data_IF_492923636562
#
_entry.id   IF_492923636562
#
_cell.length_a   1.000
_cell.length_b   1.000
_cell.length_c   1.000
_cell.angle_alpha   90.00
_cell.angle_beta   90.00
_cell.angle_gamma   90.00
#
_symmetry.space_group_name_H-M   'P 1'
#
loop_
_entity.id
_entity.type
_entity.pdbx_description
1 polymer ?
#
# COMPACT_ATOMS: atom_id res chain seq x y z
N UNK A 1 16.77 -8.97 4.53
CA UNK A 1 15.78 -8.83 4.17
C UNK A 1 15.41 -7.58 3.91
N UNK A 2 15.80 -6.54 2.44
CA UNK A 2 15.57 -5.46 2.38
C UNK A 2 14.34 -4.82 2.23
N UNK A 3 13.39 -3.74 3.09
CA UNK A 3 12.81 -3.62 3.45
C UNK A 3 12.79 -2.63 2.16
N UNK A 4 11.61 -2.46 1.06
CA UNK A 4 11.47 -2.01 0.10
C UNK A 4 11.71 -0.38 0.69
N UNK A 5 11.91 0.85 -0.03
CA UNK A 5 12.51 2.28 -0.03
C UNK A 5 11.68 3.02 0.35
N UNK A 6 10.23 3.02 0.61
CA UNK A 6 9.03 3.68 0.78
C UNK A 6 9.02 5.33 0.37
N UNK A 7 9.08 6.04 -0.15
CA UNK A 7 8.77 7.28 -0.38
C UNK A 7 7.61 7.81 0.42
N UNK A 8 6.73 7.82 1.81
CA UNK A 8 5.92 7.82 2.09
C UNK A 8 5.07 9.54 2.02
N UNK A 9 6.49 9.97 1.85
CA UNK A 9 6.10 11.46 1.59
C UNK A 9 5.33 11.60 0.27
N UNK A 10 4.87 11.16 -0.55
CA UNK A 10 4.05 10.77 -2.16
C UNK A 10 3.07 9.91 -1.77
N UNK A 11 3.05 9.39 -0.61
CA UNK A 11 1.28 9.05 -0.34
C UNK A 11 0.47 9.46 -0.16
N UNK A 12 -0.45 9.43 -0.81
CA UNK A 12 -2.28 10.05 0.25
C UNK A 12 -2.31 10.19 1.66
N UNK A 13 -3.26 11.24 1.68
CA UNK A 13 -3.59 11.40 3.13
C UNK A 13 -4.69 9.45 3.85
N UNK A 14 -4.30 9.84 4.27
CA UNK A 14 -5.20 8.56 4.58
C UNK A 14 -4.31 6.86 3.85
N UNK A 15 -3.22 6.79 3.26
CA UNK A 15 -2.42 6.04 3.05
C UNK A 15 -1.75 4.83 3.93
N UNK A 16 -2.25 3.72 4.35
CA UNK A 16 -1.28 2.85 5.46
C UNK A 16 -0.45 1.75 4.88
N UNK A 17 -1.05 1.36 3.91
CA UNK A 17 -0.17 -0.06 2.87
C UNK A 17 0.31 0.33 2.01
N UNK A 18 1.88 0.03 1.64
CA UNK A 18 2.09 -0.17 0.10
C UNK A 18 2.08 -1.36 -0.29
N UNK A 19 1.99 -1.75 -1.37
CA UNK A 19 1.98 -3.36 -2.00
C UNK A 19 2.39 -3.31 -3.87
N UNK A 20 3.23 -4.04 -4.02
CA UNK A 20 2.99 -4.45 -5.88
C UNK A 20 2.06 -5.65 -5.95
N UNK A 21 1.16 -5.57 -6.65
CA UNK A 21 0.29 -6.64 -7.49
C UNK A 21 0.39 -7.82 -8.21
N UNK A 22 0.34 -8.73 -8.33
CA UNK A 22 0.53 -9.85 -9.21
C UNK A 22 1.30 -9.27 -10.64
N UNK A 23 0.38 -8.02 -11.39
CA UNK A 23 1.15 -7.20 -12.73
C UNK A 23 2.30 -6.76 -12.23
N UNK A 24 2.61 -6.38 -11.29
CA UNK A 24 3.63 -5.24 -11.06
C UNK A 24 3.24 -3.90 -10.78
N UNK A 25 2.16 -3.59 -10.24
CA UNK A 25 1.53 -2.42 -10.16
C UNK A 25 1.68 -2.09 -8.93
N UNK A 26 2.35 -0.93 -8.03
CA UNK A 26 2.59 -0.41 -6.55
C UNK A 26 1.07 0.47 -6.93
N UNK A 27 0.59 0.13 -5.77
CA UNK A 27 -0.68 0.26 -4.93
C UNK A 27 -0.27 1.24 -3.54
N UNK A 28 -1.11 2.30 -2.67
CA UNK A 28 -1.34 2.69 -1.80
C UNK A 28 -2.48 2.04 -1.46
N UNK A 29 -2.71 1.66 -0.22
CA UNK A 29 -4.13 0.93 0.72
C UNK A 29 -4.37 1.89 1.48
N UNK A 30 -5.25 2.22 1.55
CA UNK A 30 -5.81 3.79 1.97
C UNK A 30 -6.78 2.84 3.22
N UNK A 31 -6.62 3.30 4.64
CA UNK A 31 -7.39 2.63 5.87
C UNK A 31 -8.59 2.53 5.54
N UNK A 32 -9.38 1.76 5.76
CA UNK A 32 -11.08 1.67 5.62
C UNK A 32 -11.49 2.82 6.45
N UNK A 33 -12.47 3.50 5.85
CA UNK A 33 -13.10 4.15 6.63
C UNK A 33 -14.43 3.29 7.57
N UNK A 34 -14.27 2.66 8.23
CA UNK A 34 -15.15 1.59 8.78
C UNK A 34 -16.16 2.45 9.57
N UNK A 35 -17.40 2.65 8.68
CA UNK A 35 -17.97 2.85 8.99
C UNK A 35 -18.67 1.97 10.46
N UNK A 36 -19.44 1.53 11.72
CA UNK A 36 -19.35 0.83 12.39
C UNK A 36 -20.17 -0.72 11.97
N UNK A 37 -20.97 -0.08 10.52
CA UNK A 37 -21.85 -1.52 10.72
C UNK A 37 -21.75 -2.19 9.35
N UNK A 38 -20.49 -1.55 8.05
CA UNK A 38 -20.67 -2.12 7.28
C UNK A 38 -19.63 -3.26 6.98
N UNK A 39 -19.93 -4.44 6.65
CA UNK A 39 -18.45 -5.76 6.80
C UNK A 39 -17.86 -6.06 5.52
N UNK A 40 -17.88 -4.60 4.89
CA UNK A 40 -17.03 -4.47 3.53
C UNK A 40 -16.03 -3.84 3.97
N UNK A 41 -14.47 -4.66 3.48
CA UNK A 41 -13.17 -4.36 3.87
C UNK A 41 -12.87 -3.30 2.51
N UNK A 42 -13.41 -2.32 2.16
CA UNK A 42 -12.97 -1.49 0.68
C UNK A 42 -12.07 -0.50 1.18
N UNK A 43 -10.68 -1.05 1.52
CA UNK A 43 -9.34 -0.29 1.46
C UNK A 43 -9.60 0.30 0.17
N UNK A 44 -9.69 1.72 0.13
CA UNK A 44 -9.48 1.94 -0.95
C UNK A 44 -8.10 2.31 -1.37
N UNK A 45 -7.63 1.73 -2.95
CA UNK A 45 -6.59 1.62 -3.71
C UNK A 45 -6.46 3.14 -4.25
N UNK A 46 -5.38 3.49 -4.07
CA UNK A 46 -4.34 4.29 -5.27
C UNK A 46 -3.12 4.44 -6.17
N UNK A 47 -2.95 4.89 -7.20
CA UNK A 47 -1.87 4.29 -8.14
C UNK A 47 -0.87 4.79 -7.46
N UNK A 48 0.75 3.93 -7.35
CA UNK A 48 1.65 3.97 -6.35
C UNK A 48 2.92 4.30 -7.23
N UNK A 49 4.28 4.66 -7.23
CA UNK A 49 5.28 4.68 -8.09
C UNK A 49 5.89 3.02 -7.09
N UNK A 50 6.62 2.68 -8.30
CA UNK A 50 7.12 0.86 -7.74
C UNK A 50 8.21 1.34 -7.04
N UNK A 51 9.15 2.21 -6.60
CA UNK A 51 10.22 3.04 -6.11
C UNK A 51 11.29 2.33 -6.02
N UNK A 52 11.38 1.74 -7.07
CA UNK A 52 12.94 0.76 -7.75
C UNK A 52 12.56 -0.54 -6.69
N UNK A 53 11.33 -1.40 -6.67
CA UNK A 53 11.28 -2.25 -6.03
C UNK A 53 11.04 -3.50 -7.25
N UNK A 54 11.97 -4.48 -6.91
CA UNK A 54 12.01 -5.48 -7.95
C UNK A 54 12.39 -6.93 -7.15
N UNK A 55 11.07 -7.59 -7.14
CA UNK A 55 10.77 -8.91 -5.67
C UNK A 55 9.73 -9.53 -6.18
N UNK A 56 10.02 -10.57 -5.10
CA UNK A 56 8.41 -11.11 -5.18
C UNK A 56 7.37 -10.34 -4.45
N UNK A 57 6.33 -9.85 -5.27
CA UNK A 57 5.20 -9.16 -5.39
C UNK A 57 4.28 -9.15 -3.66
N UNK A 58 4.41 -10.82 -3.24
CA UNK A 58 4.25 -11.11 -1.81
C UNK A 58 4.57 -10.43 -0.72
N UNK A 59 5.72 -10.12 -0.88
CA UNK A 59 6.91 -9.29 0.10
C UNK A 59 6.64 -8.09 -0.40
N UNK A 60 6.24 -7.40 -1.06
CA UNK A 60 6.05 -6.26 -1.39
C UNK A 60 5.67 -5.17 0.09
N UNK A 61 4.50 -6.11 0.56
CA UNK A 61 3.67 -5.45 1.67
C UNK A 61 4.36 -4.68 2.62
N UNK A 62 4.35 -3.33 2.47
CA UNK A 62 4.79 -2.28 3.62
C UNK A 62 3.94 -1.40 4.42
N UNK A 63 4.00 -1.52 5.42
CA UNK A 63 3.14 -0.41 6.59
C UNK A 63 3.69 0.61 6.39
N UNK A 64 3.06 1.80 6.41
CA UNK A 64 3.36 3.14 7.06
C UNK A 64 4.04 3.42 8.56
N UNK A 65 5.09 3.11 8.47
CA UNK A 65 6.10 3.79 9.83
C UNK A 65 4.85 5.14 10.50
N UNK A 66 5.24 4.79 11.75
CA UNK A 66 4.22 6.09 12.59
C UNK A 66 5.25 7.04 12.79
#
# INVERSE_FOLDING_TARGET
MDKPEIDWKKAPKGARWWAIDENGEARWYMTPDVAPFTNFWFAAEKPAPRFGFIGDWRKSLTERPK
#
